data_IF_329544785761
#
_entry.id   IF_329544785761
#
_cell.length_a   1.000
_cell.length_b   1.000
_cell.length_c   1.000
_cell.angle_alpha   90.00
_cell.angle_beta   90.00
_cell.angle_gamma   90.00
#
_symmetry.space_group_name_H-M   'P 1'
#
loop_
_entity.id
_entity.type
_entity.pdbx_description
1 polymer ?
#
# COMPACT_ATOMS: atom_id res chain seq x y z
N UNK A 1 -19.45 16.21 -2.06
CA UNK A 1 -20.44 15.95 -3.21
C UNK A 1 -21.59 16.40 -2.87
N UNK A 2 -22.26 16.06 -1.59
CA UNK A 2 -23.86 16.38 -1.02
C UNK A 2 -24.02 17.91 -0.89
N UNK A 3 -23.08 19.21 -0.95
CA UNK A 3 -23.23 20.39 -1.17
C UNK A 3 -22.70 21.07 -2.49
N UNK A 4 -22.42 20.16 -3.56
CA UNK A 4 -22.20 20.30 -4.99
C UNK A 4 -23.44 19.86 -5.41
N UNK A 5 -24.09 18.48 -5.04
CA UNK A 5 -25.25 18.53 -5.28
C UNK A 5 -26.65 18.89 -5.03
N UNK A 6 -26.79 19.28 -4.25
CA UNK A 6 -27.78 20.64 -3.60
C UNK A 6 -27.80 22.04 -4.85
N UNK A 7 -26.76 22.42 -5.40
CA UNK A 7 -26.78 23.56 -6.17
C UNK A 7 -27.02 22.92 -7.94
N UNK A 8 -27.10 22.01 -7.91
CA UNK A 8 -26.93 21.22 -9.77
C UNK A 8 -28.03 20.56 -9.13
N UNK A 9 -28.73 19.84 -8.86
CA UNK A 9 -29.66 18.95 -9.16
C UNK A 9 -30.99 19.55 -8.89
N UNK A 10 -31.60 18.96 -9.65
CA UNK A 10 -33.12 19.50 -9.83
C UNK A 10 -34.16 19.25 -8.51
N UNK A 11 -34.59 19.66 -8.00
CA UNK A 11 -35.78 19.87 -6.88
C UNK A 11 -36.31 18.59 -6.63
N UNK A 12 -36.65 17.99 -7.54
CA UNK A 12 -37.45 16.90 -7.79
C UNK A 12 -36.52 15.62 -7.67
N UNK A 13 -35.37 15.80 -7.36
CA UNK A 13 -33.97 14.63 -7.64
C UNK A 13 -34.50 13.87 -6.53
N UNK A 14 -34.59 12.36 -6.96
CA UNK A 14 -34.67 11.27 -6.35
C UNK A 14 -33.05 10.47 -5.85
N UNK A 15 -32.58 10.93 -4.43
CA UNK A 15 -31.24 10.56 -3.80
C UNK A 15 -31.74 8.69 -3.58
N UNK A 16 -31.62 8.06 -4.39
CA UNK A 16 -31.16 7.09 -3.96
C UNK A 16 -30.10 6.14 -3.40
N UNK A 17 -30.32 5.89 -1.66
CA UNK A 17 -29.18 5.54 -1.06
C UNK A 17 -29.20 4.19 -0.74
N UNK A 18 -28.53 2.81 -1.19
CA UNK A 18 -28.55 1.82 -1.22
C UNK A 18 -27.93 1.33 -0.57
N UNK A 19 -27.70 1.93 0.53
CA UNK A 19 -25.96 1.60 1.92
C UNK A 19 -26.76 2.38 3.13
N UNK A 20 -27.71 2.99 3.15
CA UNK A 20 -28.15 3.74 4.42
C UNK A 20 -27.52 5.21 4.54
N UNK A 21 -27.85 5.64 5.41
CA UNK A 21 -27.42 7.40 5.63
C UNK A 21 -25.86 6.76 6.76
N UNK A 22 -24.36 6.45 6.19
CA UNK A 22 -23.77 6.58 7.07
C UNK A 22 -22.97 4.98 7.58
N UNK A 23 -23.14 4.43 6.85
CA UNK A 23 -22.55 2.78 6.05
C UNK A 23 -21.99 3.19 4.75
N UNK A 24 -20.22 3.43 5.42
CA UNK A 24 -20.12 2.91 4.55
C UNK A 24 -19.10 1.27 5.04
N UNK A 25 -20.18 0.30 4.50
CA UNK A 25 -20.27 -1.19 5.04
C UNK A 25 -19.21 -1.59 4.62
N UNK A 26 -18.07 -1.92 5.58
CA UNK A 26 -16.84 -2.85 5.53
C UNK A 26 -17.73 -4.17 5.01
N UNK A 27 -17.53 -5.09 3.90
CA UNK A 27 -17.84 -6.17 3.83
C UNK A 27 -18.14 -7.19 4.66
N UNK A 28 -19.08 -7.91 5.53
CA UNK A 28 -19.25 -7.84 6.49
C UNK A 28 -18.56 -9.44 6.36
N UNK A 29 -18.49 -10.26 5.44
CA UNK A 29 -17.64 -11.15 5.09
C UNK A 29 -16.01 -11.02 5.16
N UNK A 30 -15.28 -10.08 5.27
CA UNK A 30 -13.76 -10.20 5.28
C UNK A 30 -13.35 -10.17 6.14
N UNK A 31 -12.73 -10.84 6.87
CA UNK A 31 -11.44 -11.29 7.83
C UNK A 31 -10.72 -10.40 7.73
N UNK A 32 -10.49 -9.69 8.73
CA UNK A 32 -9.59 -7.92 8.83
C UNK A 32 -8.83 -8.58 9.70
N UNK A 33 -7.79 -8.46 9.07
CA UNK A 33 -6.49 -8.88 10.36
C UNK A 33 -5.54 -7.39 10.06
N UNK A 34 -4.63 -6.75 11.35
CA UNK A 34 -3.64 -6.17 11.11
C UNK A 34 -2.24 -6.83 12.22
N UNK A 35 -0.88 -6.47 11.36
CA UNK A 35 -0.15 -6.96 11.72
C UNK A 35 0.84 -6.08 11.88
N UNK A 36 1.73 -5.79 13.39
CA UNK A 36 2.63 -4.60 13.66
C UNK A 36 4.04 -5.33 13.41
N UNK A 37 4.70 -4.89 12.75
CA UNK A 37 6.13 -5.36 12.13
C UNK A 37 6.99 -3.94 11.75
N UNK A 38 8.43 -3.93 12.46
CA UNK A 38 8.99 -3.24 11.88
C UNK A 38 9.05 -2.71 10.37
N UNK A 39 9.28 -1.27 9.78
CA UNK A 39 9.04 -0.70 8.54
C UNK A 39 10.14 -1.80 7.69
N UNK A 40 11.50 -1.85 7.92
CA UNK A 40 12.84 -2.50 7.58
C UNK A 40 12.33 -4.21 6.80
N UNK A 41 11.45 -4.69 7.97
CA UNK A 41 11.06 -5.81 7.29
C UNK A 41 9.37 -6.26 6.17
N UNK A 42 8.77 -4.93 6.09
CA UNK A 42 7.45 -4.70 5.66
C UNK A 42 8.08 -6.01 4.02
N UNK A 43 9.07 -5.59 3.13
CA UNK A 43 8.99 -6.43 2.53
C UNK A 43 9.10 -7.62 2.52
N UNK A 44 10.19 -7.86 3.37
CA UNK A 44 9.90 -9.34 3.50
C UNK A 44 8.63 -9.96 4.21
N UNK A 45 8.01 -9.44 5.04
CA UNK A 45 6.59 -9.44 5.65
C UNK A 45 5.96 -9.35 4.42
N UNK A 46 5.67 -9.10 3.45
CA UNK A 46 5.00 -8.84 2.45
C UNK A 46 5.20 -9.86 1.97
N UNK A 47 6.18 -10.77 1.20
CA UNK A 47 6.70 -12.00 0.19
C UNK A 47 6.06 -13.55 1.59
N UNK A 48 6.51 -13.23 2.47
CA UNK A 48 6.40 -14.29 3.47
C UNK A 48 4.78 -14.86 3.60
N UNK A 49 4.07 -13.36 3.45
CA UNK A 49 2.34 -13.53 3.35
C UNK A 49 2.15 -14.24 2.19
N UNK A 50 2.16 -13.19 0.93
CA UNK A 50 2.08 -14.08 -0.59
C UNK A 50 2.50 -15.59 -0.09
N UNK A 51 3.70 -16.07 -0.08
CA UNK A 51 4.13 -17.86 0.10
C UNK A 51 2.72 -18.03 0.69
N UNK A 52 2.63 -18.10 1.94
CA UNK A 52 1.87 -18.71 3.12
C UNK A 52 0.35 -18.60 2.19
N UNK A 53 0.35 -17.73 1.70
CA UNK A 53 -1.62 -17.82 0.67
C UNK A 53 -1.14 -18.49 -0.37
N UNK A 54 -0.40 -18.32 -1.49
CA UNK A 54 -0.20 -19.39 -2.31
C UNK A 54 -0.05 -21.29 -1.93
N UNK A 55 0.68 -21.22 -0.64
CA UNK A 55 0.80 -22.34 -0.72
C UNK A 55 -0.67 -23.06 0.12
N UNK A 56 -1.96 -22.49 0.40
CA UNK A 56 -3.10 -22.37 1.16
C UNK A 56 -3.64 -22.81 0.28
N UNK A 57 -4.03 -21.55 -0.88
CA UNK A 57 -4.81 -21.44 -1.95
C UNK A 57 -4.31 -21.44 -3.53
N UNK A 58 -5.10 -22.66 -3.88
CA UNK A 58 -4.46 -23.13 -5.10
C UNK A 58 -5.17 -21.94 -6.42
N UNK A 59 -6.28 -20.95 -6.06
CA UNK A 59 -6.85 -20.40 -7.22
C UNK A 59 -6.20 -19.11 -6.86
N UNK A 60 -5.33 -18.84 -6.07
CA UNK A 60 -5.29 -17.39 -5.44
C UNK A 60 -4.94 -16.32 -6.35
N UNK A 61 -5.72 -14.98 -5.34
CA UNK A 61 -5.28 -13.73 -6.52
C UNK A 61 -5.66 -12.89 -5.42
N UNK A 62 -4.67 -12.13 -5.79
CA UNK A 62 -3.87 -11.30 -4.11
C UNK A 62 -3.44 -9.74 -4.92
N UNK A 63 -4.43 -8.87 -3.87
CA UNK A 63 -3.92 -7.39 -4.27
C UNK A 63 -2.74 -7.08 -3.07
N UNK A 64 -1.45 -6.23 -3.49
CA UNK A 64 -0.81 -5.56 -2.56
C UNK A 64 -1.16 -3.73 -3.00
N UNK A 65 -1.55 -3.47 -1.51
CA UNK A 65 -1.66 -1.94 -2.07
C UNK A 65 -0.22 -1.36 -1.27
N UNK A 66 0.41 -0.73 -2.02
CA UNK A 66 1.30 -0.04 -1.73
C UNK A 66 1.27 1.55 -1.59
N UNK A 67 1.88 2.56 -0.34
CA UNK A 67 1.64 3.32 -0.06
C UNK A 67 1.95 4.70 -1.35
N UNK A 68 3.15 4.40 -2.46
CA UNK A 68 3.35 5.25 -3.13
C UNK A 68 3.56 4.45 -4.50
N UNK A 69 3.19 5.23 -6.03
CA UNK A 69 3.50 4.11 -7.07
C UNK A 69 4.96 4.13 -7.09
N UNK A 70 6.25 4.81 -6.76
CA UNK A 70 7.46 4.44 -6.56
C UNK A 70 7.61 2.81 -5.90
N UNK A 71 7.36 3.26 -4.61
CA UNK A 71 6.96 1.82 -3.42
C UNK A 71 6.42 0.78 -4.65
N UNK A 72 5.10 0.93 -5.11
CA UNK A 72 4.72 -0.46 -6.02
C UNK A 72 5.46 -0.67 -6.99
N UNK A 73 6.41 0.41 -7.87
CA UNK A 73 7.34 -0.07 -8.84
C UNK A 73 8.56 -1.32 -8.42
N UNK A 74 9.25 -0.80 -7.18
CA UNK A 74 9.94 -1.37 -6.05
C UNK A 74 9.56 -3.08 -5.92
N UNK A 75 8.13 -2.60 -5.70
CA UNK A 75 8.36 -4.14 -4.38
C UNK A 75 7.46 -5.22 -5.85
N UNK A 76 6.71 -4.60 -7.21
CA UNK A 76 6.82 -5.47 -8.15
C UNK A 76 8.07 -5.77 -8.30
N UNK A 77 9.52 -4.96 -9.21
CA UNK A 77 10.49 -5.69 -9.47
C UNK A 77 11.12 -6.56 -8.65
N UNK A 78 11.13 -6.62 -7.30
CA UNK A 78 11.65 -7.25 -6.20
C UNK A 78 10.89 -8.65 -6.48
N UNK A 79 9.78 -8.27 -6.08
CA UNK A 79 8.29 -9.65 -6.23
C UNK A 79 8.91 -10.76 -7.48
N UNK A 80 8.94 -10.34 -8.59
CA UNK A 80 9.03 -10.44 -9.92
C UNK A 80 10.50 -11.45 -10.20
N UNK A 81 11.47 -10.86 -9.51
CA UNK A 81 13.06 -11.08 -9.26
C UNK A 81 13.25 -12.48 -8.55
N UNK A 82 11.87 -12.55 -7.10
CA UNK A 82 11.67 -13.44 -6.90
C UNK A 82 10.33 -14.92 -7.36
N UNK A 83 10.48 -14.81 -8.45
CA UNK A 83 9.87 -15.17 -9.40
C UNK A 83 8.23 -15.64 -9.34
N UNK A 84 8.04 -14.60 -8.24
CA UNK A 84 5.87 -14.62 -8.20
C UNK A 84 5.39 -14.19 -9.50
N UNK A 85 4.28 -14.42 -10.41
CA UNK A 85 3.40 -14.00 -10.81
C UNK A 85 2.40 -12.94 -10.64
N UNK A 86 3.05 -11.51 -10.52
CA UNK A 86 3.03 -10.39 -10.18
C UNK A 86 2.96 -9.45 -11.45
N UNK A 87 2.17 -8.61 -11.59
CA UNK A 87 1.60 -7.42 -12.36
C UNK A 87 1.87 -5.72 -11.83
N UNK A 88 1.43 -5.08 -12.23
CA UNK A 88 1.69 -3.47 -11.46
C UNK A 88 0.77 -2.48 -12.12
N UNK A 89 0.30 -1.95 -10.96
CA UNK A 89 -0.21 -0.70 -11.58
C UNK A 89 0.01 0.30 -10.67
N UNK A 90 0.09 1.17 -11.32
CA UNK A 90 0.24 2.53 -10.27
C UNK A 90 -0.03 4.02 -11.41
N UNK A 91 -0.33 5.07 -10.87
CA UNK A 91 -0.16 6.56 -11.91
C UNK A 91 0.87 6.58 -12.69
N UNK A 92 1.95 6.44 -12.56
CA UNK A 92 2.82 6.29 -13.48
C UNK A 92 3.12 5.55 -15.32
N UNK A 93 2.25 4.47 -15.05
CA UNK A 93 2.02 3.67 -15.91
C UNK A 93 1.06 4.23 -16.92
N UNK A 94 1.45 3.74 -18.32
CA UNK A 94 0.62 4.93 -19.08
C UNK A 94 -1.18 4.28 -19.13
N UNK A 95 -1.79 5.04 -19.71
CA UNK A 95 -3.38 4.27 -19.30
C UNK A 95 -3.65 3.72 -19.80
N UNK A 96 -3.31 2.98 -21.48
CA UNK A 96 -3.16 1.72 -22.23
C UNK A 96 -2.73 0.72 -21.29
N UNK A 97 -1.11 0.87 -21.06
CA UNK A 97 -0.81 -0.23 -20.08
C UNK A 97 -1.84 -0.92 -18.38
N UNK A 98 -2.39 0.39 -17.82
CA UNK A 98 -3.22 -0.08 -16.75
C UNK A 98 -4.61 -0.72 -17.50
N UNK A 99 -4.99 -0.14 -18.37
CA UNK A 99 -6.15 -1.07 -18.47
C UNK A 99 -5.86 -2.49 -19.72
N UNK A 100 -4.82 -3.12 -20.26
CA UNK A 100 -4.26 -4.22 -20.28
C UNK A 100 -4.31 -4.77 -18.85
N UNK A 101 -3.37 -4.50 -18.38
CA UNK A 101 -2.90 -5.24 -17.08
C UNK A 101 -4.30 -5.43 -16.35
N UNK A 102 -5.37 -4.49 -16.64
CA UNK A 102 -6.91 -4.57 -15.36
C UNK A 102 -7.55 -5.91 -15.83
N UNK A 103 -7.41 -5.86 -17.32
CA UNK A 103 -7.98 -6.96 -18.23
C UNK A 103 -7.51 -8.18 -17.78
N UNK A 104 -6.26 -8.37 -17.60
CA UNK A 104 -5.33 -9.54 -17.76
C UNK A 104 -6.07 -9.61 -16.09
N UNK A 105 -5.56 -9.44 -15.41
CA UNK A 105 -6.03 -8.99 -14.01
C UNK A 105 -7.54 -9.69 -13.30
N UNK A 106 -8.39 -8.80 -13.96
CA UNK A 106 -9.63 -9.48 -14.09
C UNK A 106 -9.81 -11.13 -14.65
N UNK A 107 -9.19 -11.62 -15.90
CA UNK A 107 -9.64 -12.39 -16.09
C UNK A 107 -8.98 -14.04 -15.76
N UNK A 108 -7.78 -13.63 -15.13
CA UNK A 108 -6.61 -14.67 -14.88
C UNK A 108 -6.89 -14.76 -13.36
N UNK A 109 -6.76 -16.24 -12.88
CA UNK A 109 -6.42 -16.65 -11.49
C UNK A 109 -4.36 -16.82 -11.59
N UNK A 110 -4.66 -16.89 -10.15
CA UNK A 110 -2.77 -17.14 -9.61
C UNK A 110 -2.12 -16.03 -10.48
N UNK A 111 -2.64 -15.29 -9.73
CA UNK A 111 -2.06 -13.80 -10.00
C UNK A 111 -1.90 -12.79 -8.72
N UNK A 112 -0.79 -12.27 -8.68
CA UNK A 112 -0.50 -10.66 -7.67
C UNK A 112 -0.67 -9.62 -8.49
N UNK A 113 -1.49 -8.62 -8.09
CA UNK A 113 -0.87 -7.08 -8.72
C UNK A 113 -1.12 -6.86 -7.46
N UNK A 114 0.46 -5.83 -8.12
CA UNK A 114 1.04 -4.98 -6.74
C UNK A 114 0.41 -3.50 -7.46
N UNK A 115 0.05 -2.93 -6.61
CA UNK A 115 -0.85 -1.40 -6.88
C UNK A 115 -0.35 -0.28 -6.07
N UNK A 116 -0.98 0.89 -6.37
CA UNK A 116 -1.22 2.47 -5.88
C UNK A 116 -2.74 2.49 -5.73
N UNK A 117 -2.92 3.95 -5.25
CA UNK A 117 -4.62 3.89 -4.79
C UNK A 117 -5.21 3.94 -6.16
N UNK A 118 -4.62 3.71 -7.58
CA UNK A 118 -5.14 4.03 -9.06
C UNK A 118 -5.79 2.48 -9.18
N UNK A 119 -6.35 1.49 -8.78
CA UNK A 119 -6.92 0.70 -8.41
C UNK A 119 -8.31 0.38 -7.42
N UNK A 120 -8.15 1.45 -6.79
CA UNK A 120 -9.82 1.35 -5.76
C UNK A 120 -10.93 1.87 -6.51
N UNK A 121 -11.05 2.05 -6.85
CA UNK A 121 -12.33 2.67 -7.46
C UNK A 121 -12.41 2.28 -9.21
N UNK A 122 -14.06 2.06 -9.76
CA UNK A 122 -14.33 1.83 -11.09
C UNK A 122 -13.88 0.41 -11.39
N UNK A 123 -12.82 -0.23 -11.01
CA UNK A 123 -12.90 -1.87 -11.69
C UNK A 123 -12.97 -2.74 -10.74
N UNK A 124 -13.99 -3.88 -11.40
CA UNK A 124 -14.18 -5.44 -10.42
C UNK A 124 -13.20 -6.24 -11.13
N UNK A 125 -12.56 -6.74 -9.86
CA UNK A 125 -11.72 -8.07 -10.01
C UNK A 125 -12.47 -8.99 -9.44
N UNK A 126 -13.45 -9.72 -10.07
CA UNK A 126 -13.98 -10.82 -9.01
C UNK A 126 -12.66 -12.00 -8.73
N UNK A 127 -12.87 -12.56 -7.49
CA UNK A 127 -12.25 -13.62 -6.83
C UNK A 127 -10.94 -13.29 -6.51
N UNK A 128 -10.75 -11.85 -6.06
CA UNK A 128 -9.90 -11.73 -4.86
C UNK A 128 -9.98 -12.54 -3.61
N UNK A 129 -8.84 -13.21 -3.65
CA UNK A 129 -8.85 -14.00 -2.26
C UNK A 129 -8.10 -13.69 -1.36
N UNK A 130 -6.78 -12.18 -0.99
CA UNK A 130 -6.53 -11.91 -0.50
C UNK A 130 -6.13 -10.20 -0.50
N UNK A 131 -6.31 -9.21 0.35
CA UNK A 131 -6.09 -8.09 0.11
C UNK A 131 -4.93 -7.95 1.07
N UNK A 132 -3.64 -7.25 0.49
CA UNK A 132 -2.18 -6.98 1.41
C UNK A 132 -1.98 -5.43 1.64
N UNK A 133 -2.32 -4.77 2.43
CA UNK A 133 -2.15 -2.99 2.37
C UNK A 133 -0.93 -3.05 3.14
N UNK A 134 0.08 -2.75 2.75
CA UNK A 134 1.16 -2.74 3.06
C UNK A 134 2.09 -0.89 3.43
N UNK A 135 1.99 -0.57 4.61
CA UNK A 135 1.61 0.97 5.31
C UNK A 135 0.45 1.62 5.60
N UNK A 136 0.21 2.74 5.82
CA UNK A 136 -0.94 3.00 6.37
C UNK A 136 -1.71 3.55 5.05
N UNK A 137 -2.53 3.63 4.51
CA UNK A 137 -3.77 4.49 3.87
C UNK A 137 -3.89 5.90 4.14
N UNK A 138 -4.21 7.18 3.42
CA UNK A 138 -4.54 8.17 2.93
C UNK A 138 -5.03 8.50 4.12
N UNK A 139 -5.71 7.81 4.81
CA UNK A 139 -7.21 7.41 5.89
C UNK A 139 -8.29 6.67 5.55
N UNK A 140 -9.33 6.45 6.90
CA UNK A 140 -10.42 5.45 6.45
C UNK A 140 -10.80 5.26 5.70
N UNK A 141 -11.66 6.08 4.56
CA UNK A 141 -11.82 5.68 3.59
C UNK A 141 -11.35 5.26 2.29
N UNK A 142 -10.07 5.18 2.72
CA UNK A 142 -8.79 4.31 1.87
C UNK A 142 -8.44 2.69 2.38
N UNK A 143 -8.85 2.98 3.24
CA UNK A 143 -8.63 1.40 3.61
C UNK A 143 -9.91 0.80 3.25
N UNK A 144 -11.02 1.24 3.44
CA UNK A 144 -12.55 0.64 3.42
C UNK A 144 -12.35 0.23 1.62
N UNK A 145 -11.82 0.90 0.74
CA UNK A 145 -11.97 0.77 -0.81
C UNK A 145 -10.73 -0.19 -0.84
N UNK A 146 -9.71 -0.01 -0.29
CA UNK A 146 -8.93 -1.71 -0.75
C UNK A 146 -9.35 -2.60 0.02
N UNK A 147 -10.10 -2.56 0.60
CA UNK A 147 -10.42 -3.99 1.32
C UNK A 147 -11.50 -4.40 0.98
N UNK A 148 -12.69 -3.58 0.53
CA UNK A 148 -13.71 -3.80 -0.37
C UNK A 148 -12.89 -4.41 -1.87
N UNK A 149 -11.95 -4.59 -2.17
CA UNK A 149 -11.46 -5.40 -3.36
C UNK A 149 -11.85 -6.72 -3.36
N UNK A 150 -11.83 -7.38 -2.10
CA UNK A 150 -12.67 -8.97 -2.04
C UNK A 150 -13.41 -8.72 -0.98
N UNK A 151 -13.71 -10.48 -0.62
CA UNK A 151 -15.62 -10.31 -0.09
C UNK A 151 -16.98 -10.36 -0.96
N UNK A 152 -16.22 -9.90 -2.20
CA UNK A 152 -17.02 -9.52 -3.17
C UNK A 152 -18.04 -10.47 -3.45
N UNK A 153 -19.29 -10.28 -4.03
CA UNK A 153 -20.84 -11.43 -4.69
C UNK A 153 -20.63 -12.36 -3.12
N UNK A 154 -20.82 -12.41 -2.10
CA UNK A 154 -20.87 -13.55 -1.41
C UNK A 154 -19.90 -14.09 -0.74
N UNK A 155 -18.90 -14.02 -1.46
CA UNK A 155 -17.44 -14.59 -1.46
C UNK A 155 -16.81 -14.28 0.12
N UNK A 156 -16.11 -15.48 0.49
CA UNK A 156 -15.14 -14.81 1.55
C UNK A 156 -14.21 -13.90 1.28
N UNK A 157 -13.47 -13.64 2.05
CA UNK A 157 -11.60 -12.67 1.36
C UNK A 157 -11.40 -12.40 2.96
N UNK A 158 -10.11 -12.36 2.53
CA UNK A 158 -8.81 -12.20 3.71
C UNK A 158 -8.64 -10.52 3.50
N UNK A 159 -8.04 -9.66 4.09
CA UNK A 159 -7.48 -8.69 4.61
C UNK A 159 -6.64 -8.57 5.84
N UNK A 160 -5.50 -7.87 5.02
CA UNK A 160 -4.36 -7.67 6.01
C UNK A 160 -3.66 -6.28 6.01
N UNK A 161 -4.01 -5.85 6.80
CA UNK A 161 -2.99 -4.43 7.68
C UNK A 161 -1.91 -4.21 7.86
N UNK A 162 -0.55 -4.51 7.17
CA UNK A 162 0.74 -4.21 7.46
C UNK A 162 1.37 -3.05 7.66
N UNK A 163 1.80 -2.91 9.07
CA UNK A 163 2.17 -1.38 9.97
C UNK A 163 3.12 -1.29 10.27
N UNK A 164 3.99 -0.24 10.77
CA UNK A 164 5.05 -0.28 11.64
C UNK A 164 4.48 0.16 12.86
N UNK A 165 5.08 0.02 13.98
CA UNK A 165 4.80 0.39 15.32
C UNK A 165 4.54 1.82 15.41
N UNK A 166 5.10 2.62 15.00
CA UNK A 166 4.50 4.13 14.29
C UNK A 166 3.57 4.44 13.48
N UNK A 167 2.93 3.26 12.95
CA UNK A 167 1.78 3.98 12.25
C UNK A 167 0.51 3.74 12.94
N UNK A 168 0.96 2.57 14.13
CA UNK A 168 -0.60 2.25 15.04
C UNK A 168 -1.36 3.42 15.73
N UNK A 169 -1.02 4.36 15.27
CA UNK A 169 -2.27 5.88 15.46
C UNK A 169 -3.36 5.36 14.53
N UNK A 170 -3.12 4.76 12.80
CA UNK A 170 -3.98 4.41 12.03
C UNK A 170 -5.14 3.97 12.96
N UNK A 171 -4.82 2.93 13.63
CA UNK A 171 -5.10 1.98 14.15
C UNK A 171 -6.79 3.02 14.94
N UNK A 172 -6.67 3.92 15.31
CA UNK A 172 -7.95 4.60 15.86
C UNK A 172 -8.94 4.97 14.95
N UNK A 173 -8.37 5.22 13.89
CA UNK A 173 -9.54 5.75 13.07
C UNK A 173 -10.60 4.76 12.10
N UNK A 174 -9.64 3.42 12.41
CA UNK A 174 -10.61 1.71 12.22
C UNK A 174 -11.23 1.32 13.36
N UNK A 175 -10.92 1.90 14.71
CA UNK A 175 -11.26 1.26 15.67
C UNK A 175 -12.61 0.26 16.28
N UNK A 176 -13.58 0.88 15.26
CA UNK A 176 -15.30 0.86 14.83
C UNK A 176 -15.44 -0.53 13.85
N UNK A 177 -13.51 -0.95 13.39
CA UNK A 177 -14.51 -1.76 12.17
C UNK A 177 -13.61 -3.09 12.79
N UNK A 178 -14.15 -4.24 12.31
CA UNK A 178 -13.87 -6.01 13.19
C UNK A 178 -12.73 -6.23 12.96
N UNK A 179 -11.39 -5.16 12.94
CA UNK A 179 -10.14 -5.84 12.56
C UNK A 179 -9.28 -6.13 13.66
N UNK A 180 -8.65 -7.42 13.42
CA UNK A 180 -7.89 -8.27 14.55
C UNK A 180 -6.47 -8.24 14.71
N UNK A 181 -5.59 -7.94 15.56
CA UNK A 181 -4.81 -8.17 15.92
C UNK A 181 -3.97 -9.79 15.16
N UNK A 182 -3.28 -10.01 14.05
CA UNK A 182 -2.67 -11.03 14.09
C UNK A 182 -1.12 -11.82 14.38
N UNK A 183 -0.98 -13.09 14.88
CA UNK A 183 0.52 -12.95 15.44
C UNK A 183 1.44 -13.30 13.80
N UNK A 184 2.38 -12.36 14.85
CA UNK A 184 3.54 -12.24 13.43
C UNK A 184 4.30 -13.47 12.81
N UNK A 185 4.10 -13.73 11.40
CA UNK A 185 4.81 -15.32 11.30
C UNK A 185 6.03 -14.96 11.48
N UNK A 186 6.58 -15.96 11.36
CA UNK A 186 8.39 -15.72 11.59
C UNK A 186 8.60 -15.24 10.30
N UNK A 187 9.95 -15.20 9.86
CA UNK A 187 10.49 -15.26 8.66
C UNK A 187 11.89 -15.63 8.95
N UNK A 188 11.82 -16.88 8.11
CA UNK A 188 13.35 -17.81 8.49
C UNK A 188 14.35 -17.16 7.43
N UNK A 189 15.70 -17.06 8.15
CA UNK A 189 16.97 -16.46 7.27
C UNK A 189 16.92 -16.94 5.99
N UNK A 190 16.31 -18.20 5.35
CA UNK A 190 16.85 -18.17 3.78
C UNK A 190 16.12 -17.45 3.25
N UNK A 191 14.40 -17.51 3.70
CA UNK A 191 13.41 -16.52 3.25
C UNK A 191 14.42 -15.18 3.36
N UNK A 192 14.85 -14.13 4.29
CA UNK A 192 15.44 -13.18 4.50
C UNK A 192 16.28 -12.97 3.27
N UNK A 193 17.45 -13.65 3.42
CA UNK A 193 18.24 -13.61 2.55
C UNK A 193 17.47 -13.71 1.13
N UNK A 194 17.02 -14.44 0.45
CA UNK A 194 16.41 -14.32 -0.98
C UNK A 194 15.55 -13.16 -0.94
N UNK A 195 15.01 -12.43 -0.08
CA UNK A 195 14.60 -11.38 -0.24
C UNK A 195 15.55 -10.23 -0.27
N UNK A 196 16.63 -10.32 0.59
CA UNK A 196 17.79 -9.63 0.67
C UNK A 196 18.49 -9.23 -0.88
N UNK A 197 18.33 -10.64 -1.46
CA UNK A 197 19.52 -10.86 -2.58
C UNK A 197 18.46 -9.97 -3.80
N UNK A 198 17.28 -10.15 -3.88
CA UNK A 198 16.17 -9.63 -4.91
C UNK A 198 16.33 -7.68 -4.54
N UNK A 199 16.33 -7.38 -3.27
CA UNK A 199 16.23 -6.11 -3.31
C UNK A 199 17.67 -5.92 -3.96
N UNK A 200 19.01 -6.07 -3.74
CA UNK A 200 20.40 -5.47 -4.70
C UNK A 200 19.94 -5.48 -6.11
N UNK A 201 19.05 -6.17 -6.77
CA UNK A 201 18.89 -6.41 -8.00
C UNK A 201 17.96 -5.00 -8.61
N UNK A 202 17.29 -4.34 -7.86
CA UNK A 202 16.77 -3.47 -8.05
C UNK A 202 17.29 -2.15 -8.54
N UNK A 203 17.53 -1.30 -9.47
CA UNK A 203 18.28 -0.23 -10.06
C UNK A 203 18.65 0.99 -8.93
N UNK A 204 19.12 1.20 -9.02
CA UNK A 204 19.56 2.74 -7.87
C UNK A 204 18.65 3.76 -7.52
N UNK A 205 18.35 4.18 -9.36
CA UNK A 205 17.66 5.21 -9.41
C UNK A 205 16.01 4.84 -8.62
N UNK A 206 15.60 3.78 -9.16
CA UNK A 206 13.97 2.98 -8.69
C UNK A 206 14.46 3.10 -6.88
N UNK A 207 15.14 3.14 -6.57
CA UNK A 207 15.26 2.91 -4.57
C UNK A 207 15.41 4.81 -4.36
N UNK A 208 16.14 5.37 -5.12
CA UNK A 208 16.10 6.70 -4.59
C UNK A 208 14.51 7.20 -5.19
N UNK A 209 14.13 7.15 -6.22
CA UNK A 209 12.27 7.24 -6.57
C UNK A 209 11.77 7.24 -5.38
N UNK A 210 11.61 5.63 -5.16
CA UNK A 210 10.98 4.82 -4.10
C UNK A 210 11.04 5.61 -2.24
N UNK A 211 12.19 5.73 -2.21
CA UNK A 211 12.68 6.83 -1.15
C UNK A 211 12.20 8.46 -0.93
N UNK A 212 12.26 9.12 -2.09
CA UNK A 212 12.08 10.38 -2.25
C UNK A 212 10.22 9.92 -2.24
N UNK A 213 9.24 9.45 -2.87
CA UNK A 213 8.51 9.10 -3.02
C UNK A 213 7.95 8.90 -1.50
N UNK A 214 8.37 7.69 -0.82
CA UNK A 214 7.96 7.52 0.74
C UNK A 214 7.95 8.50 1.88
N UNK A 215 9.22 9.14 1.28
CA UNK A 215 9.23 10.14 2.53
C UNK A 215 8.32 11.73 1.94
N UNK A 216 7.90 11.82 1.27
CA UNK A 216 7.06 12.90 0.32
C UNK A 216 5.60 12.38 0.93
N UNK A 217 5.22 11.22 1.03
CA UNK A 217 4.27 10.69 1.49
C UNK A 217 3.57 10.66 2.97
N UNK A 218 4.53 10.47 3.92
CA UNK A 218 4.74 10.49 5.44
C UNK A 218 4.65 11.73 5.94
N UNK A 219 5.61 12.91 5.48
CA UNK A 219 5.94 13.93 5.59
C UNK A 219 4.07 14.88 4.70
N UNK A 220 3.44 13.97 4.35
CA UNK A 220 2.15 14.68 3.82
C UNK A 220 0.84 14.24 5.31
N UNK A 221 1.27 13.28 5.88
CA UNK A 221 0.43 12.87 6.80
C UNK A 221 1.00 13.45 8.52
N UNK A 222 -0.37 13.58 9.33
CA UNK A 222 -0.25 14.82 10.28
C UNK A 222 0.67 14.13 11.36
N UNK A 223 0.39 13.11 11.89
CA UNK A 223 0.66 12.56 13.03
C UNK A 223 1.89 12.24 12.85
N UNK A 224 2.67 12.10 11.80
CA UNK A 224 4.08 11.87 11.16
C UNK A 224 5.27 12.81 11.09
N UNK A 225 4.17 13.73 10.41
CA UNK A 225 5.06 15.14 9.63
C UNK A 225 5.52 16.40 11.08
N UNK A 226 4.79 16.48 12.30
CA UNK A 226 4.92 17.31 12.98
C UNK A 226 6.32 16.86 13.96
N UNK A 227 7.23 15.80 13.62
CA UNK A 227 8.17 15.73 14.20
C UNK A 227 9.11 15.43 12.51
N UNK A 228 10.07 16.37 12.65
CA UNK A 228 10.72 16.16 11.65
C UNK A 228 11.91 15.90 11.18
N UNK A 229 12.50 15.19 12.33
CA UNK A 229 13.32 14.71 13.11
C UNK A 229 13.46 13.30 13.08
N UNK A 230 12.55 12.60 13.65
CA UNK A 230 11.70 11.73 13.65
C UNK A 230 11.44 10.93 12.11
N UNK A 231 10.77 11.85 11.55
CA UNK A 231 10.38 11.17 9.88
C UNK A 231 11.91 11.33 9.00
N UNK A 232 13.10 12.36 9.22
CA UNK A 232 14.23 12.08 8.65
C UNK A 232 14.82 10.47 9.46
N UNK A 233 14.76 10.15 10.07
CA UNK A 233 15.46 8.96 10.77
C UNK A 233 14.42 7.83 10.31
N UNK A 234 13.01 7.86 10.24
CA UNK A 234 12.30 6.91 9.87
C UNK A 234 12.67 6.41 8.20
N UNK A 235 12.69 8.06 7.09
CA UNK A 235 12.97 7.69 5.84
C UNK A 235 14.66 7.47 5.79
N UNK A 236 15.63 7.75 6.51
CA UNK A 236 16.84 6.69 7.03
C UNK A 236 16.92 5.19 6.78
N UNK A 237 16.18 4.98 7.99
CA UNK A 237 15.67 3.33 8.15
C UNK A 237 15.23 3.00 6.87
N UNK A 238 14.06 3.33 6.41
CA UNK A 238 13.62 3.10 5.21
C UNK A 238 14.35 2.86 3.40
N UNK A 239 15.37 3.91 3.42
CA UNK A 239 16.22 3.68 2.77
C UNK A 239 17.72 2.91 3.03
N UNK A 240 17.37 2.28 3.89
CA UNK A 240 18.28 1.38 4.59
C UNK A 240 17.79 0.10 4.23
N UNK A 241 16.17 0.19 4.34
CA UNK A 241 15.73 -1.29 4.09
C UNK A 241 15.17 -1.35 2.50
N UNK A 242 15.66 -0.95 1.28
CA UNK A 242 15.77 -0.78 0.43
C UNK A 242 17.00 -0.95 0.08
N UNK A 243 17.94 -1.46 0.48
CA UNK A 243 19.71 -1.44 0.32
C UNK A 243 20.40 -0.15 -0.23
N UNK A 244 19.86 0.50 0.48
CA UNK A 244 20.62 2.10 0.28
C UNK A 244 21.64 2.22 1.27
N UNK A 245 23.18 2.66 1.09
CA UNK A 245 24.03 2.81 1.93
C UNK A 245 23.57 3.99 3.26
N UNK A 246 23.16 4.90 1.95
CA UNK A 246 23.08 6.68 2.76
C UNK A 246 22.11 7.07 2.35
N UNK A 247 20.69 7.91 2.86
CA UNK A 247 19.56 8.53 1.88
C UNK A 247 20.28 9.34 0.87
N UNK A 248 19.57 9.42 -0.27
CA UNK A 248 19.98 10.12 -1.54
C UNK A 248 19.78 11.59 -1.33
N UNK A 249 20.20 12.70 -1.98
CA UNK A 249 19.79 13.88 -1.62
C UNK A 249 18.85 14.22 -2.31
N UNK A 250 18.10 15.70 -1.72
CA UNK A 250 16.82 16.27 -2.32
C UNK A 250 17.60 17.63 -2.76
N UNK A 251 16.61 18.00 -3.73
CA UNK A 251 16.87 19.00 -4.44
C UNK A 251 16.62 20.15 -3.20
N UNK A 252 17.43 21.32 -2.93
CA UNK A 252 17.60 22.27 -1.98
C UNK A 252 15.59 22.94 -2.46
N UNK A 253 15.28 23.47 -3.65
CA UNK A 253 13.65 23.60 -3.71
C UNK A 253 12.94 22.74 -2.82
N UNK A 254 12.64 21.58 -3.47
CA UNK A 254 11.96 20.31 -2.90
C UNK A 254 12.15 20.08 -1.04
N UNK A 255 13.69 20.41 -0.62
CA UNK A 255 13.31 20.16 0.77
C UNK A 255 13.13 21.47 1.48
N UNK A 256 13.23 22.34 1.03
CA UNK A 256 12.57 24.03 0.80
C UNK A 256 11.08 23.59 1.06
N UNK A 257 9.81 23.15 0.12
CA UNK A 257 9.59 23.00 0.13
C UNK A 257 8.29 22.31 1.19
N UNK A 258 9.01 21.18 1.18
CA UNK A 258 8.68 20.00 2.66
C UNK A 258 8.48 20.43 3.58
N UNK A 259 9.54 21.50 4.15
CA UNK A 259 10.23 22.17 5.63
C UNK A 259 11.16 21.22 6.01
N UNK A 260 11.57 20.24 5.35
CA UNK A 260 12.91 19.69 5.63
C UNK A 260 14.39 20.16 5.39
N UNK A 261 14.15 21.99 5.35
CA UNK A 261 15.82 22.33 5.07
C UNK A 261 16.10 22.37 6.56
N UNK A 262 17.38 22.03 6.40
CA UNK A 262 18.39 21.91 7.90
C UNK A 262 18.05 20.92 9.15
N UNK A 263 16.63 20.04 8.81
CA UNK A 263 16.80 18.44 9.19
C UNK A 263 17.59 17.63 9.74
N UNK A 264 18.24 17.33 10.44
CA UNK A 264 19.58 16.38 10.68
C UNK A 264 18.93 15.21 10.05
N UNK A 265 19.97 14.39 9.09
CA UNK A 265 19.49 13.44 8.26
C UNK A 265 19.45 13.41 6.56
N UNK A 266 18.46 14.59 6.65
CA UNK A 266 18.05 15.30 5.52
C UNK A 266 19.24 15.89 4.56
N UNK A 267 19.60 14.54 3.45
CA UNK A 267 20.95 15.59 2.75
C UNK A 267 20.31 16.13 1.44
N UNK A 268 21.11 17.43 0.99
CA UNK A 268 20.69 18.63 -0.15
C UNK A 268 21.89 18.65 -1.13
N UNK A 269 21.53 18.36 -2.21
CA UNK A 269 21.74 18.38 -3.23
C UNK A 269 22.90 19.95 -3.24
N UNK A 270 24.09 20.46 -3.50
CA UNK A 270 24.34 21.70 -3.17
C UNK A 270 23.77 22.55 -5.03
#
# INVERSE_FOLDING_TARGET
VRRVSQMVLNKDHVFVDTVGLGAVETPTKVQQQYLVVPHELHFHMVHRLLREHIDQEVDYKVIVFCTTAMVTEFMYIMLRDLKLNVREIHSRKPQLYRTRISEEFRDSNRLILVTSDVSTRGVNYPDVTLVIQAGVPPGREHYIHRLGRTGREGKSGKGILLIAPWEEYFLKEIHDLPIQKAPVPQIDQEMKQKVDDSIKIVDMSIKEAAYHAWLGYYNSIADISRDKVMLADLASRFGVSIGMEKPPTLFRKTAFKMGLKGVPGIRIRK
#
